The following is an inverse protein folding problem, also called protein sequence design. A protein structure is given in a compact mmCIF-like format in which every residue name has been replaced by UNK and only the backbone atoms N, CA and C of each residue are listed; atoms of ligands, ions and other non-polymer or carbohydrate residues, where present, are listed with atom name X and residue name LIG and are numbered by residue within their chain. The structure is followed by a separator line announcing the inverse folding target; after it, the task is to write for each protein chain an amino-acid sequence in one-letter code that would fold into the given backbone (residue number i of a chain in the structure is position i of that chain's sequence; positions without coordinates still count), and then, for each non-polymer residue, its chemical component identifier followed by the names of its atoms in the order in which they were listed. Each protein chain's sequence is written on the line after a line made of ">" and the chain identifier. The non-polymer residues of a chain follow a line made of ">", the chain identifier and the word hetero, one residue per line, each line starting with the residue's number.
data_IF_064550124200
#
_entry.id   IF_064550124200
#
_cell.length_a   1.000
_cell.length_b   1.000
_cell.length_c   1.000
_cell.angle_alpha   90.00
_cell.angle_beta   90.00
_cell.angle_gamma   90.00
#
_symmetry.space_group_name_H-M   'P 1'
#
loop_
_entity.id
_entity.type
_entity.pdbx_description
1 polymer ?
#
# COMPACT_ATOMS: atom_id res chain seq x y z
N UNK A 1 11.08 16.03 -13.49
CA UNK A 1 10.98 14.79 -13.12
C UNK A 1 12.03 15.21 -12.18
N UNK A 2 11.28 14.53 -10.81
CA UNK A 2 12.21 14.28 -9.35
C UNK A 2 11.86 12.93 -9.22
N UNK A 3 12.95 11.88 -8.57
CA UNK A 3 13.16 10.84 -7.75
C UNK A 3 13.53 10.80 -6.66
N UNK A 4 13.26 10.50 -5.69
CA UNK A 4 13.70 10.47 -4.49
C UNK A 4 13.72 9.04 -3.63
N UNK A 5 14.88 8.26 -3.65
CA UNK A 5 15.47 7.08 -3.80
C UNK A 5 16.22 6.99 -2.35
N UNK A 6 15.90 7.88 -1.55
CA UNK A 6 16.06 7.51 0.07
C UNK A 6 14.89 7.35 0.52
N UNK A 7 15.60 5.80 1.21
CA UNK A 7 14.75 5.17 1.83
C UNK A 7 13.91 6.13 3.48
N UNK A 8 13.21 6.01 3.47
CA UNK A 8 12.04 6.74 4.91
C UNK A 8 12.57 8.09 4.48
N UNK A 9 12.75 8.84 3.34
CA UNK A 9 12.89 10.49 3.39
C UNK A 9 11.97 10.94 4.24
N UNK A 10 10.81 10.40 3.19
CA UNK A 10 9.47 11.19 3.89
C UNK A 10 8.95 11.73 5.18
N UNK A 11 9.09 9.90 5.96
CA UNK A 11 9.20 9.87 7.54
C UNK A 11 10.38 10.66 8.33
N UNK A 12 11.21 10.90 7.51
CA UNK A 12 12.28 12.57 8.32
C UNK A 12 11.49 13.46 7.91
N UNK A 13 10.76 14.03 6.93
CA UNK A 13 10.58 15.08 7.02
C UNK A 13 9.71 15.87 7.88
N UNK A 14 8.40 14.27 8.13
CA UNK A 14 7.84 14.06 8.83
C UNK A 14 8.07 14.28 10.45
N UNK A 15 9.03 13.49 11.26
CA UNK A 15 9.67 13.93 12.77
C UNK A 15 10.24 14.70 13.03
N UNK A 16 11.22 15.22 11.77
CA UNK A 16 12.47 16.27 12.07
C UNK A 16 11.87 17.59 11.44
N UNK A 17 11.01 17.78 11.13
CA UNK A 17 10.06 19.02 10.19
C UNK A 17 9.19 19.58 10.29
N UNK A 18 8.40 18.36 11.07
CA UNK A 18 6.92 18.57 11.33
C UNK A 18 5.83 18.88 10.15
N UNK A 19 6.30 18.05 9.04
CA UNK A 19 5.61 18.13 8.00
C UNK A 19 3.94 17.57 7.50
N UNK A 20 2.85 17.85 8.23
CA UNK A 20 1.51 17.46 8.26
C UNK A 20 1.49 17.06 6.73
N UNK A 21 1.83 17.64 5.70
CA UNK A 21 1.30 17.34 4.30
C UNK A 21 2.19 16.02 4.12
N UNK A 22 3.12 16.14 4.60
CA UNK A 22 3.80 14.76 4.37
C UNK A 22 3.37 13.13 5.43
N UNK A 23 2.77 13.85 6.08
CA UNK A 23 2.10 13.06 6.81
C UNK A 23 1.09 12.49 6.44
N UNK A 24 -0.40 13.52 5.59
CA UNK A 24 -1.17 13.25 5.16
C UNK A 24 -0.70 12.53 3.84
N UNK A 25 0.38 12.34 3.05
CA UNK A 25 0.53 11.99 2.20
C UNK A 25 1.34 10.38 2.15
N UNK A 26 1.44 10.14 3.22
CA UNK A 26 2.28 8.74 3.35
C UNK A 26 0.78 7.74 4.25
N UNK A 27 -0.15 8.43 5.16
CA UNK A 27 -1.29 7.93 5.44
C UNK A 27 -2.25 7.37 4.32
N UNK A 28 -2.34 8.77 3.30
CA UNK A 28 -3.21 7.98 2.01
C UNK A 28 -2.35 7.07 1.07
N UNK A 29 -1.44 7.13 0.82
CA UNK A 29 -0.69 5.75 0.32
C UNK A 29 -0.72 4.91 0.87
N UNK A 30 -1.24 4.53 2.13
CA UNK A 30 -1.03 3.49 2.87
C UNK A 30 -3.10 3.16 3.09
N UNK A 31 -3.46 3.82 2.53
CA UNK A 31 -4.65 3.45 2.38
C UNK A 31 -5.09 3.64 0.99
N UNK A 32 -4.40 3.67 0.11
CA UNK A 32 -4.44 3.55 -1.17
C UNK A 32 -4.93 2.00 -2.11
N UNK A 33 -4.11 1.07 -1.53
CA UNK A 33 -4.21 0.02 -2.17
C UNK A 33 -4.83 -1.13 -1.05
N UNK A 34 -5.79 -0.48 0.26
CA UNK A 34 -6.64 -1.55 0.77
C UNK A 34 -7.71 -2.09 0.35
N UNK A 35 -8.53 -1.22 -0.86
CA UNK A 35 -9.59 -1.98 -1.10
C UNK A 35 -8.81 -2.77 -2.40
N UNK A 36 -7.93 -2.63 -2.81
CA UNK A 36 -7.40 -3.88 -3.84
C UNK A 36 -6.74 -5.41 -3.00
N UNK A 37 -6.78 -4.86 -1.72
CA UNK A 37 -5.86 -5.64 -0.59
C UNK A 37 -7.22 -6.43 -0.48
N UNK A 38 -8.52 -6.01 -0.27
CA UNK A 38 -9.65 -6.81 0.32
C UNK A 38 -10.01 -7.62 -1.21
N UNK A 39 -10.16 -7.00 -1.92
CA UNK A 39 -10.57 -8.07 -3.22
C UNK A 39 -9.67 -9.43 -3.79
N UNK A 40 -8.17 -9.32 -3.39
CA UNK A 40 -7.49 -10.21 -3.72
C UNK A 40 -7.77 -11.79 -2.74
N UNK A 41 -8.34 -11.74 -1.95
CA UNK A 41 -9.11 -13.14 -1.49
C UNK A 41 -10.33 -13.87 -2.28
N UNK A 42 -10.79 -12.77 -2.69
CA UNK A 42 -12.27 -12.66 -3.34
C UNK A 42 -11.52 -13.28 -5.01
N UNK A 43 -10.96 -12.67 -5.17
CA UNK A 43 -10.57 -12.88 -6.54
C UNK A 43 -9.72 -14.08 -6.57
N UNK A 44 -9.19 -14.63 -6.06
CA UNK A 44 -8.47 -15.92 -5.93
C UNK A 44 -9.23 -17.31 -4.79
N UNK A 45 -10.47 -16.92 -4.36
CA UNK A 45 -11.32 -17.78 -4.05
C UNK A 45 -10.40 -18.51 -2.75
N UNK A 46 -9.36 -17.64 -2.08
CA UNK A 46 -8.43 -18.47 -1.31
C UNK A 46 -8.12 -17.43 -0.36
N UNK A 47 -7.43 -18.07 0.86
CA UNK A 47 -7.04 -17.05 1.82
C UNK A 47 -5.20 -17.04 1.47
N UNK A 48 -5.26 -15.55 1.04
CA UNK A 48 -3.94 -15.14 0.98
C UNK A 48 -3.24 -14.48 2.23
N UNK A 49 -1.74 -15.33 2.09
CA UNK A 49 -0.90 -15.50 3.26
C UNK A 49 -0.13 -14.02 2.87
N UNK A 50 -0.02 -13.31 4.68
CA UNK A 50 0.61 -11.98 4.52
C UNK A 50 2.04 -11.59 3.91
N UNK A 51 2.87 -12.40 3.56
CA UNK A 51 4.03 -12.26 2.90
C UNK A 51 3.74 -12.23 1.33
N UNK A 52 2.56 -12.95 0.57
CA UNK A 52 1.93 -12.63 -0.78
C UNK A 52 0.79 -10.92 -0.80
N UNK A 53 0.34 -10.75 -0.30
CA UNK A 53 0.01 -9.72 0.06
C UNK A 53 0.15 -8.81 0.06
N UNK A 54 1.85 -8.77 0.68
CA UNK A 54 2.80 -7.54 0.45
C UNK A 54 3.32 -7.43 -0.74
N UNK A 55 3.55 -8.59 -1.09
CA UNK A 55 4.15 -8.98 -2.17
C UNK A 55 3.55 -8.54 -3.83
N UNK A 56 2.07 -8.44 -3.51
CA UNK A 56 0.97 -7.95 -4.57
C UNK A 56 1.11 -6.89 -4.55
N UNK A 57 1.05 -5.74 -3.65
CA UNK A 57 0.48 -4.79 -3.17
C UNK A 57 2.18 -4.27 -3.46
N UNK A 58 3.42 -4.61 -3.31
CA UNK A 58 4.43 -3.78 -3.75
C UNK A 58 4.71 -4.14 -5.12
N UNK A 59 4.23 -5.07 -5.97
CA UNK A 59 4.01 -5.13 -7.37
C UNK A 59 3.62 -4.14 -8.03
N UNK A 60 1.78 -3.88 -7.77
CA UNK A 60 0.97 -3.06 -8.65
C UNK A 60 2.00 -1.53 -8.21
N UNK A 61 2.15 -1.79 -6.88
CA UNK A 61 2.66 0.12 -6.40
C UNK A 61 4.05 -0.27 -7.17
N UNK A 62 4.73 -0.49 -7.32
CA UNK A 62 5.79 -0.54 -8.07
C UNK A 62 5.39 -0.14 -9.83
N UNK A 63 3.96 -0.51 -10.19
CA UNK A 63 3.56 -0.60 -11.66
C UNK A 63 2.87 0.69 -11.27
N UNK A 64 2.85 1.00 -10.62
CA UNK A 64 2.05 2.33 -10.51
C UNK A 64 3.04 4.02 -10.26
N UNK A 65 4.30 3.79 -9.42
CA UNK A 65 5.20 4.31 -9.12
C UNK A 65 5.85 4.71 -11.03
N UNK A 66 6.07 3.29 -11.31
CA UNK A 66 6.65 3.07 -12.92
C UNK A 66 6.07 3.98 -13.88
N UNK A 67 4.68 3.60 -13.79
CA UNK A 67 3.71 4.76 -14.70
C UNK A 67 3.60 6.02 -14.75
N UNK A 68 3.91 6.38 -13.70
CA UNK A 68 4.13 7.89 -12.90
C UNK A 68 5.77 8.41 -13.74
N UNK A 69 6.44 7.34 -13.34
CA UNK A 69 7.74 7.61 -14.07
C UNK A 69 7.55 7.73 -15.57
N UNK A 70 7.25 7.00 -16.04
CA UNK A 70 7.26 6.66 -17.95
C UNK A 70 6.45 7.84 -18.04
N UNK A 71 5.15 8.52 -17.74
CA UNK A 71 3.81 9.56 -18.30
C UNK A 71 4.68 10.84 -17.25
N UNK A 72 5.74 10.95 -16.84
CA UNK A 72 6.24 12.06 -16.61
C UNK A 72 5.41 13.02 -15.36
N UNK A 73 4.46 12.14 -14.79
CA UNK A 73 3.83 12.59 -13.09
C UNK A 73 4.48 12.76 -11.92
N UNK A 74 4.62 13.12 -11.18
CA UNK A 74 4.63 13.39 -9.57
C UNK A 74 6.08 12.77 -9.26
N UNK A 75 6.28 11.93 -8.20
CA UNK A 75 7.42 11.90 -7.63
C UNK A 75 7.69 10.10 -7.62
N UNK A 76 9.00 9.98 -7.84
CA UNK A 76 8.80 8.34 -8.01
C UNK A 76 10.08 7.90 -6.24
N UNK A 77 8.67 6.98 -5.72
CA UNK A 77 8.90 7.35 -4.41
C UNK A 77 9.22 5.77 -3.36
N UNK A 78 10.02 5.33 -3.29
CA UNK A 78 10.06 3.80 -2.27
C UNK A 78 9.36 3.96 -0.88
N UNK A 79 9.61 4.90 -0.63
CA UNK A 79 8.26 5.12 0.72
C UNK A 79 6.69 4.44 0.05
N UNK A 80 6.41 5.01 -0.73
CA UNK A 80 5.11 5.11 -1.25
C UNK A 80 4.72 3.55 -1.60
N UNK A 81 5.91 3.08 -2.07
CA UNK A 81 5.95 1.15 -2.47
C UNK A 81 5.79 0.31 -1.37
N UNK A 82 6.70 0.69 -0.25
CA UNK A 82 5.99 0.36 1.07
C UNK A 82 5.00 0.49 1.83
N UNK A 83 4.48 1.72 2.25
CA UNK A 83 2.90 2.32 2.61
C UNK A 83 2.06 1.64 1.77
N UNK A 84 2.03 1.75 0.27
CA UNK A 84 0.83 1.11 -0.57
C UNK A 84 0.61 -0.51 -0.78
N UNK A 85 2.45 -1.28 0.05
CA UNK A 85 2.30 -2.55 0.17
C UNK A 85 1.41 -2.75 1.66
N UNK A 86 1.89 -2.26 2.40
CA UNK A 86 1.11 -2.81 3.98
C UNK A 86 -0.37 -2.36 3.53
N UNK A 87 -0.90 -1.35 3.02
CA UNK A 87 -2.16 -0.96 2.88
C UNK A 87 -3.16 -2.31 2.16
N UNK A 88 -2.43 -2.88 1.46
CA UNK A 88 -2.90 -4.01 0.58
C UNK A 88 -2.75 -5.38 1.51
N UNK A 89 -1.56 -5.55 2.30
CA UNK A 89 -1.94 -6.41 3.83
C UNK A 89 -2.87 -6.27 4.37
N UNK A 90 -3.46 -5.00 4.97
CA UNK A 90 -4.47 -4.71 5.60
C UNK A 90 -5.89 -5.15 5.37
N UNK A 91 -6.28 -4.25 3.93
CA UNK A 91 -7.20 -5.38 3.22
C UNK A 91 -7.21 -6.25 3.51
N UNK A 92 -6.60 -7.30 2.87
CA UNK A 92 -6.30 -8.91 2.86
C UNK A 92 -6.78 -9.28 4.67
N UNK A 93 -6.28 -8.67 5.32
CA UNK A 93 -6.59 -9.06 6.80
C UNK A 93 -7.77 -9.04 7.11
N UNK A 94 -8.07 -7.77 6.60
CA UNK A 94 -9.80 -7.52 6.99
C UNK A 94 -10.74 -8.29 6.20
N UNK A 95 -10.46 -8.83 5.06
CA UNK A 95 -11.46 -9.74 4.05
C UNK A 95 -11.59 -10.83 4.90
N UNK A 96 -10.09 -11.80 5.26
CA UNK A 96 -10.23 -12.62 6.19
C UNK A 96 -10.73 -12.84 7.35
N UNK A 97 -10.85 -11.73 8.19
CA UNK A 97 -11.68 -11.50 9.25
C UNK A 97 -13.25 -11.01 8.98
N UNK A 98 -13.63 -10.91 7.79
CA UNK A 98 -14.80 -11.12 7.48
C UNK A 98 -15.39 -12.35 7.26
N UNK A 99 -14.54 -13.22 6.17
CA UNK A 99 -14.67 -14.38 6.29
C UNK A 99 -15.08 -15.16 7.60
N UNK A 100 -14.32 -14.89 8.29
CA UNK A 100 -14.16 -16.13 9.60
C UNK A 100 -15.12 -15.77 10.28
N UNK A 101 -15.43 -14.62 10.40
CA UNK A 101 -16.99 -14.05 11.06
C UNK A 101 -17.87 -14.67 10.28
N UNK A 102 -18.08 -14.45 8.83
CA UNK A 102 -19.40 -15.40 8.22
C UNK A 102 -19.21 -16.89 8.64
N UNK A 103 -18.14 -17.21 8.45
CA UNK A 103 -18.32 -18.87 8.84
C UNK A 103 -18.63 -19.24 10.22
N UNK A 104 -18.16 -18.38 11.03
CA UNK A 104 -18.59 -18.35 12.50
C UNK A 104 -20.36 -18.20 13.13
N UNK A 105 -20.44 -17.34 12.29
CA UNK A 105 -22.04 -17.14 12.05
C UNK A 105 -23.41 -18.15 11.56
N UNK A 106 -22.60 -19.03 10.96
CA UNK A 106 -23.30 -19.92 9.68
C UNK A 106 -23.00 -21.01 10.53
#
# INVERSE_FOLDING_TARGET
>A
MRYELHLFWSWNEVFFKGSNKMLEENLLNCLLLVPFGVLLPVIFHKRIGWKRSFLYGFLISLTIELCQLVLRRGLFEWDDMIHNAFGCMLGCKTMEFIYRKLKAAN
#
